data_IF_339636847650
#
_entry.id   IF_339636847650
#
_cell.length_a   1.000
_cell.length_b   1.000
_cell.length_c   1.000
_cell.angle_alpha   90.00
_cell.angle_beta   90.00
_cell.angle_gamma   90.00
#
_symmetry.space_group_name_H-M   'P 1'
#
loop_
_entity.id
_entity.type
_entity.pdbx_description
1 polymer ?
#
# COMPACT_ATOMS: atom_id res chain seq x y z
N UNK A 1 -18.10 50.68 2.30
CA UNK A 1 -19.00 49.64 2.04
C UNK A 1 -18.09 48.30 1.74
N UNK A 2 -17.88 47.28 2.73
CA UNK A 2 -16.83 46.27 2.84
C UNK A 2 -17.33 45.41 1.55
N UNK A 3 -16.76 44.91 0.70
CA UNK A 3 -17.02 44.14 -0.88
C UNK A 3 -16.80 42.62 0.27
N UNK A 4 -17.92 42.47 0.93
CA UNK A 4 -17.57 40.44 1.04
C UNK A 4 -17.40 39.58 -0.21
N UNK A 5 -16.15 39.61 0.36
CA UNK A 5 -15.28 38.27 -0.66
C UNK A 5 -16.40 37.23 -0.06
N UNK A 6 -16.58 36.75 -0.67
CA UNK A 6 -17.60 35.26 -0.95
C UNK A 6 -16.78 34.41 -0.87
N UNK A 7 -16.15 33.90 -0.81
CA UNK A 7 -15.49 32.29 -0.91
C UNK A 7 -15.68 31.74 -1.87
N UNK A 8 -15.20 31.48 -3.16
CA UNK A 8 -15.38 30.57 -4.14
C UNK A 8 -16.29 29.48 -3.94
N UNK A 9 -17.31 29.12 -4.47
CA UNK A 9 -17.97 28.03 -3.99
C UNK A 9 -16.64 26.39 -4.39
N UNK A 10 -16.57 25.68 -3.79
CA UNK A 10 -15.42 24.71 -4.30
C UNK A 10 -16.30 24.05 -5.44
N UNK A 11 -15.29 23.97 -6.69
CA UNK A 11 -15.74 23.27 -7.82
C UNK A 11 -15.81 21.98 -7.56
N UNK A 12 -16.28 20.69 -8.68
CA UNK A 12 -16.31 19.75 -8.52
C UNK A 12 -14.74 19.22 -8.39
N UNK A 13 -13.81 19.76 -9.09
CA UNK A 13 -12.36 19.27 -9.53
C UNK A 13 -12.25 19.43 -7.77
N UNK A 14 -12.14 20.44 -6.97
CA UNK A 14 -11.57 20.66 -5.39
C UNK A 14 -12.19 19.43 -4.73
N UNK A 15 -13.50 19.01 -4.90
CA UNK A 15 -14.44 17.87 -4.28
C UNK A 15 -13.76 16.68 -4.50
N UNK A 16 -13.20 16.23 -5.85
CA UNK A 16 -12.67 15.36 -6.23
C UNK A 16 -11.38 15.05 -6.01
N UNK A 17 -9.89 16.09 -5.80
CA UNK A 17 -9.18 16.64 -5.13
C UNK A 17 -9.48 16.06 -3.77
N UNK A 18 -10.04 16.22 -2.89
CA UNK A 18 -10.10 16.18 -1.61
C UNK A 18 -10.52 15.06 -1.43
N UNK A 19 -11.06 14.41 -1.85
CA UNK A 19 -12.09 12.71 -1.56
C UNK A 19 -11.08 11.77 -1.83
N UNK A 20 -9.76 12.29 -3.14
CA UNK A 20 -8.82 11.32 -3.65
C UNK A 20 -7.89 11.79 -2.72
N UNK A 21 -7.53 12.55 -1.93
CA UNK A 21 -6.50 13.12 -0.82
C UNK A 21 -6.94 12.23 0.38
N UNK A 22 -8.40 11.71 0.61
CA UNK A 22 -8.47 10.47 1.79
C UNK A 22 -8.35 9.31 1.53
N UNK A 23 -8.11 8.95 0.35
CA UNK A 23 -7.37 7.70 -0.20
C UNK A 23 -5.82 7.56 -0.05
N UNK A 24 -5.52 8.48 0.48
CA UNK A 24 -4.05 8.68 -0.04
C UNK A 24 -2.94 7.91 0.89
N UNK A 25 -3.44 8.05 2.02
CA UNK A 25 -2.70 7.27 3.27
C UNK A 25 -3.11 5.53 3.25
N UNK A 26 -4.15 5.24 2.75
CA UNK A 26 -4.79 3.59 2.56
C UNK A 26 -3.98 3.30 0.94
N UNK A 27 -3.79 3.88 0.33
CA UNK A 27 -2.55 3.58 -0.87
C UNK A 27 -1.37 3.62 -0.82
N UNK A 28 -0.94 4.60 0.16
CA UNK A 28 0.57 4.00 0.65
C UNK A 28 0.78 3.31 1.66
N UNK A 29 0.34 2.62 2.42
CA UNK A 29 0.13 1.36 3.43
C UNK A 29 0.04 0.18 2.93
N UNK A 30 -1.02 0.39 1.56
CA UNK A 30 -1.34 -0.78 0.70
C UNK A 30 -0.10 -0.94 0.10
N UNK A 31 0.85 -0.06 -0.95
CA UNK A 31 1.87 -0.36 -1.64
C UNK A 31 2.75 -0.75 -0.56
N UNK A 32 3.21 -0.27 0.52
CA UNK A 32 4.46 -0.40 1.08
C UNK A 32 3.84 -2.34 1.93
N UNK A 33 2.59 -2.43 2.15
CA UNK A 33 2.08 -4.20 2.78
C UNK A 33 2.49 -5.11 0.94
N UNK A 34 2.37 -4.24 -0.03
CA UNK A 34 2.36 -4.94 -1.44
C UNK A 34 4.04 -5.48 -1.23
N UNK A 35 4.92 -4.81 -1.22
CA UNK A 35 6.30 -4.65 -1.24
C UNK A 35 6.45 -5.43 0.27
N UNK A 36 6.06 -5.50 1.31
CA UNK A 36 6.24 -6.45 2.10
C UNK A 36 6.21 -7.89 1.73
N UNK A 37 5.23 -8.30 1.12
CA UNK A 37 5.01 -9.58 1.05
C UNK A 37 5.79 -10.08 -0.26
N UNK A 38 6.56 -9.10 -1.60
CA UNK A 38 6.61 -9.83 -2.60
C UNK A 38 8.53 -9.33 -1.83
N UNK A 39 9.10 -9.00 -0.78
CA UNK A 39 10.20 -9.14 -0.40
C UNK A 39 10.52 -10.09 0.61
N UNK A 40 9.57 -10.62 1.52
CA UNK A 40 9.49 -11.69 2.26
C UNK A 40 10.14 -12.55 1.88
N UNK A 41 11.16 -13.58 2.36
CA UNK A 41 11.39 -14.85 2.11
C UNK A 41 10.42 -15.90 2.54
N UNK A 42 9.62 -15.53 3.37
CA UNK A 42 8.50 -16.42 4.29
C UNK A 42 7.58 -17.08 3.37
N UNK A 43 7.17 -17.97 2.89
CA UNK A 43 6.01 -19.06 2.26
C UNK A 43 4.61 -18.58 2.85
N UNK A 44 4.84 -18.99 4.17
CA UNK A 44 3.49 -18.39 5.03
C UNK A 44 3.33 -17.76 5.99
N UNK A 45 2.70 -16.67 6.34
CA UNK A 45 2.79 -15.43 7.45
C UNK A 45 1.09 -15.65 8.42
N UNK A 46 1.55 -15.62 9.59
CA UNK A 46 0.84 -16.03 10.74
C UNK A 46 -1.07 -15.12 10.55
N UNK A 47 -2.03 -15.81 10.97
CA UNK A 47 -3.16 -15.06 10.76
C UNK A 47 -3.23 -13.83 11.04
N UNK A 48 -4.02 -13.43 10.11
CA UNK A 48 -4.62 -11.82 9.65
C UNK A 48 -4.27 -10.83 11.43
N UNK A 49 -4.78 -11.47 12.34
CA UNK A 49 -5.16 -10.47 13.40
C UNK A 49 -3.08 -10.11 13.75
N UNK A 50 -2.10 -10.95 13.60
CA UNK A 50 -0.93 -11.15 14.04
C UNK A 50 -0.03 -10.44 12.95
N UNK A 51 -0.29 -10.87 11.64
CA UNK A 51 0.15 -10.21 10.45
C UNK A 51 -0.27 -8.65 10.21
N UNK A 52 -1.54 -8.11 10.75
CA UNK A 52 -1.38 -6.49 11.00
C UNK A 52 -0.52 -6.02 11.85
N UNK A 53 -0.04 -6.81 12.51
CA UNK A 53 1.04 -6.08 13.53
C UNK A 53 2.30 -5.46 12.85
N UNK A 54 2.93 -7.33 12.21
CA UNK A 54 4.02 -7.32 11.46
C UNK A 54 3.72 -6.36 10.43
N UNK A 55 2.71 -5.91 9.90
CA UNK A 55 2.61 -4.99 8.14
C UNK A 55 2.64 -3.69 8.92
N UNK A 56 2.06 -3.19 10.29
CA UNK A 56 2.22 -1.92 10.88
C UNK A 56 3.61 -2.03 11.15
N UNK A 57 4.30 -3.02 11.50
CA UNK A 57 6.00 -2.59 11.98
C UNK A 57 6.63 -1.95 10.30
N UNK A 58 6.35 -2.90 9.70
CA UNK A 58 7.11 -3.11 8.19
C UNK A 58 6.69 -1.27 8.10
N UNK A 59 5.81 -0.49 8.10
CA UNK A 59 5.04 0.56 7.55
C UNK A 59 6.06 1.76 8.72
N UNK A 60 6.12 1.16 9.96
CA UNK A 60 6.66 1.80 11.02
C UNK A 60 8.34 1.77 10.50
N UNK A 61 8.98 1.11 9.94
CA UNK A 61 10.30 1.00 9.17
C UNK A 61 10.52 1.99 7.98
N UNK A 62 8.88 1.96 6.64
CA UNK A 62 9.38 2.43 5.66
C UNK A 62 9.30 4.33 6.30
N UNK A 63 8.69 4.73 7.28
CA UNK A 63 8.42 6.08 8.03
C UNK A 63 9.85 6.45 8.18
N UNK A 64 10.88 5.65 8.94
CA UNK A 64 11.85 5.86 9.84
C UNK A 64 12.61 6.31 8.77
N UNK A 65 12.65 5.22 7.79
CA UNK A 65 13.62 5.68 6.65
C UNK A 65 13.44 6.56 5.11
N UNK A 66 12.09 7.78 5.72
CA UNK A 66 11.48 8.92 5.30
C UNK A 66 11.27 7.83 3.95
N UNK A 67 10.91 6.56 3.75
CA UNK A 67 10.02 6.46 2.70
C UNK A 67 8.47 6.76 2.44
N UNK A 68 8.10 6.90 3.56
CA UNK A 68 6.66 7.13 3.79
C UNK A 68 7.10 8.97 4.50
N UNK A 69 5.64 9.94 4.83
CA UNK A 69 5.95 10.94 5.60
C UNK A 69 4.95 11.35 7.02
N UNK A 70 3.67 10.26 6.40
CA UNK A 70 2.60 10.47 7.34
C UNK A 70 2.16 9.51 7.99
N UNK A 71 1.87 9.47 9.35
CA UNK A 71 1.86 8.52 10.44
C UNK A 71 0.60 7.80 10.57
N UNK A 72 -0.56 8.81 9.70
CA UNK A 72 -1.38 7.75 9.74
C UNK A 72 -1.57 6.87 9.21
N UNK A 73 -0.53 6.53 7.98
CA UNK A 73 -0.22 4.74 7.77
C UNK A 73 -0.27 3.86 8.40
N UNK A 74 -0.13 4.31 9.56
CA UNK A 74 0.18 3.34 10.61
C UNK A 74 -1.34 2.73 11.09
N UNK A 75 -2.22 3.22 10.86
CA UNK A 75 -3.58 3.20 11.57
C UNK A 75 -3.71 1.90 11.13
N UNK A 76 -4.33 0.78 12.12
CA UNK A 76 -4.60 -0.51 11.84
C UNK A 76 -5.86 -0.63 11.24
N UNK A 77 -6.72 0.50 11.33
CA UNK A 77 -7.67 0.46 10.70
C UNK A 77 -7.45 0.32 8.97
N UNK A 78 -6.57 0.93 8.75
CA UNK A 78 -5.93 1.20 7.25
C UNK A 78 -5.23 0.07 6.65
N UNK A 79 -4.36 -0.71 7.97
CA UNK A 79 -3.62 -2.07 7.65
C UNK A 79 -4.68 -3.20 7.22
N UNK A 80 -5.38 -3.47 8.26
CA UNK A 80 -6.46 -4.00 8.27
C UNK A 80 -7.55 -4.46 7.16
N UNK A 81 -7.35 -3.03 6.67
CA UNK A 81 -8.23 -2.69 5.49
C UNK A 81 -7.58 -3.54 4.07
N UNK A 82 -6.42 -2.90 4.43
CA UNK A 82 -5.01 -3.40 3.18
C UNK A 82 -5.35 -4.74 3.38
N UNK A 83 -5.14 -5.28 4.12
CA UNK A 83 -5.10 -6.87 3.88
C UNK A 83 -6.40 -7.71 3.79
N UNK A 84 -7.49 -6.72 4.09
CA UNK A 84 -9.22 -7.32 4.16
C UNK A 84 -8.85 -7.32 2.28
N UNK A 85 -8.65 -6.21 1.36
CA UNK A 85 -8.82 -6.35 0.28
C UNK A 85 -7.88 -7.20 -0.58
N UNK A 86 -6.61 -7.41 0.02
CA UNK A 86 -5.71 -8.75 -0.48
C UNK A 86 -6.36 -9.99 -0.73
N UNK A 87 -7.34 -9.85 0.32
CA UNK A 87 -7.66 -11.10 0.44
C UNK A 87 -8.95 -11.61 -0.63
N UNK A 88 -9.75 -9.88 -0.64
CA UNK A 88 -10.62 -10.11 -1.77
C UNK A 88 -10.53 -10.13 -3.21
N UNK A 89 -9.17 -9.43 -3.70
CA UNK A 89 -8.22 -9.90 -4.87
C UNK A 89 -7.88 -10.64 -5.04
N UNK A 90 -7.69 -11.96 -4.30
CA UNK A 90 -7.55 -13.28 -4.70
C UNK A 90 -5.66 -12.86 -4.35
N UNK A 91 -4.71 -11.98 -3.73
CA UNK A 91 -3.79 -11.85 -3.41
C UNK A 91 -3.27 -12.26 -2.43
N UNK A 92 -4.58 -12.52 -1.21
CA UNK A 92 -3.71 -13.10 0.39
C UNK A 92 -4.97 -14.65 0.36
N UNK A 93 -4.80 -15.63 0.45
CA UNK A 93 -5.18 -16.66 1.14
C UNK A 93 -5.13 -16.98 2.43
N UNK A 94 -6.38 -17.47 2.88
CA UNK A 94 -5.81 -18.67 4.28
C UNK A 94 -6.02 -19.75 3.88
N UNK A 95 -4.89 -20.69 4.34
CA UNK A 95 -4.60 -21.77 4.67
C UNK A 95 -4.81 -22.49 5.67
N UNK A 96 -5.08 -24.25 6.12
CA UNK A 96 -5.01 -24.90 7.40
C UNK A 96 -4.12 -25.13 6.57
N UNK A 97 -2.58 -25.58 7.39
CA UNK A 97 -1.61 -26.33 7.55
C UNK A 97 -0.97 -26.77 8.81
N UNK A 98 -1.21 -28.15 9.01
CA UNK A 98 -0.60 -28.82 10.77
C UNK A 98 -1.94 -28.48 11.94
N UNK A 99 -3.23 -27.91 11.46
CA UNK A 99 -4.05 -27.70 12.14
C UNK A 99 -3.79 -25.92 12.75
N UNK A 100 -3.05 -25.16 11.87
CA UNK A 100 -2.91 -23.78 12.37
C UNK A 100 -3.41 -22.90 10.85
N UNK A 101 -4.07 -22.25 10.98
CA UNK A 101 -4.40 -21.30 10.26
C UNK A 101 -3.58 -20.40 9.66
N UNK A 102 -3.05 -20.60 8.85
CA UNK A 102 -2.02 -19.08 7.90
C UNK A 102 -2.59 -18.95 6.82
N UNK A 103 -1.46 -17.60 6.52
CA UNK A 103 -2.18 -16.77 5.33
C UNK A 103 -0.94 -16.87 4.01
N UNK A 104 -1.28 -17.23 2.87
CA UNK A 104 -0.45 -17.72 1.67
C UNK A 104 -1.08 -16.70 0.70
N UNK A 105 0.32 -15.65 0.37
CA UNK A 105 0.35 -14.57 -0.36
C UNK A 105 0.43 -15.15 -2.00
N UNK A 106 -0.46 -14.88 -2.89
CA UNK A 106 -0.29 -15.02 -4.27
C UNK A 106 0.83 -13.92 -4.80
N UNK A 107 2.24 -14.35 -5.03
CA UNK A 107 3.08 -12.91 -5.81
C UNK A 107 2.63 -12.69 -6.88
N UNK A 108 1.43 -13.21 -8.17
CA UNK A 108 1.29 -12.26 -9.05
C UNK A 108 0.49 -11.84 -9.07
N UNK A 109 -0.52 -12.41 -8.30
CA UNK A 109 -1.70 -11.21 -8.15
C UNK A 109 -1.31 -9.47 -7.28
N UNK A 110 -0.18 -10.05 -6.34
CA UNK A 110 -0.12 -8.67 -5.45
C UNK A 110 1.28 -8.15 -6.36
N UNK A 111 2.20 -8.71 -7.42
CA UNK A 111 2.70 -7.79 -8.32
C UNK A 111 2.04 -6.75 -9.48
N UNK A 112 1.12 -7.14 -9.70
CA UNK A 112 -0.39 -6.61 -10.44
C UNK A 112 -0.45 -5.70 -9.98
N UNK A 113 -1.62 -5.93 -8.16
CA UNK A 113 -1.35 -4.25 -7.54
C UNK A 113 -0.82 -3.43 -7.48
N UNK A 114 0.57 -4.02 -7.36
CA UNK A 114 1.94 -3.25 -6.85
C UNK A 114 2.06 -2.19 -8.36
N UNK A 115 1.66 -2.80 -9.46
CA UNK A 115 1.97 -1.76 -10.53
C UNK A 115 0.71 -0.92 -11.07
N UNK A 116 0.00 -0.97 -10.32
CA UNK A 116 -1.18 -0.27 -10.51
C UNK A 116 -1.33 0.40 -9.55
N UNK A 117 -0.61 0.18 -8.02
CA UNK A 117 -0.39 1.57 -7.22
C UNK A 117 0.51 2.38 -7.67
N UNK A 118 1.58 2.06 -8.81
CA UNK A 118 2.48 3.07 -9.20
C UNK A 118 2.30 3.79 -10.23
N UNK A 119 0.88 3.74 -10.75
CA UNK A 119 0.42 4.47 -11.63
C UNK A 119 -0.71 5.74 -10.48
N UNK A 120 -0.89 5.76 -9.33
CA UNK A 120 -1.43 6.57 -8.43
C UNK A 120 -0.69 7.13 -7.61
N UNK A 121 0.87 6.53 -7.83
CA UNK A 121 1.73 6.99 -6.52
C UNK A 121 3.56 7.36 -7.25
N UNK A 122 3.42 7.73 -8.36
CA UNK A 122 4.11 8.18 -8.72
C UNK A 122 5.84 8.89 -8.00
N UNK A 123 5.39 9.17 -7.04
CA UNK A 123 6.54 9.73 -5.83
C UNK A 123 6.94 8.08 -5.63
N UNK A 124 6.78 7.12 -5.34
CA UNK A 124 7.21 5.68 -5.29
C UNK A 124 7.97 4.94 -5.75
N UNK A 125 7.52 5.44 -7.43
CA UNK A 125 8.28 4.85 -8.78
C UNK A 125 9.87 4.74 -8.52
N UNK A 126 10.10 6.43 -8.23
CA UNK A 126 11.92 6.73 -7.78
C UNK A 126 12.16 6.15 -7.27
N UNK A 127 12.51 5.66 -5.93
CA UNK A 127 12.90 4.80 -5.24
C UNK A 127 13.52 3.14 -5.90
N UNK A 128 12.70 2.89 -6.58
CA UNK A 128 12.89 1.86 -7.37
C UNK A 128 13.77 1.10 -7.92
N UNK A 129 13.68 2.52 -9.38
CA UNK A 129 14.96 2.43 -10.36
C UNK A 129 16.71 2.06 -10.19
N UNK A 130 17.03 2.25 -8.95
CA UNK A 130 18.19 1.34 -8.43
C UNK A 130 18.33 0.08 -8.70
N UNK A 131 17.39 -0.88 -8.99
CA UNK A 131 17.61 -2.32 -9.06
C UNK A 131 17.28 -2.94 -10.44
N UNK A 132 16.67 -2.75 -11.15
CA UNK A 132 16.58 -3.12 -12.48
C UNK A 132 17.48 -2.54 -13.80
N UNK A 133 18.43 -2.47 -13.86
CA UNK A 133 19.02 -1.54 -15.23
C UNK A 133 18.65 -3.10 -15.51
N UNK A 134 18.20 -3.75 -16.32
CA UNK A 134 17.48 -4.38 -17.85
C UNK A 134 19.21 -4.26 -18.18
N UNK A 135 19.72 -5.72 -18.45
CA UNK A 135 20.53 -5.54 -19.70
C UNK A 135 20.28 -5.43 -21.29
N UNK A 136 21.01 -4.56 -21.85
CA UNK A 136 20.56 -4.28 -22.85
C UNK A 136 21.04 -5.36 -23.73
N UNK A 137 20.36 -5.64 -24.37
CA UNK A 137 20.83 -6.91 -25.52
C UNK A 137 21.24 -6.06 -26.69
N UNK A 138 22.49 -6.95 -26.92
CA UNK A 138 23.60 -6.79 -27.66
C UNK A 138 22.84 -7.33 -29.04
N UNK A 139 22.87 -6.30 -29.98
CA UNK A 139 22.16 -6.34 -31.46
C UNK A 139 23.83 -6.43 -31.90
#
# INVERSE_FOLDING_TARGET
MEGTNLMPLPTAIDKFEFLSSLLLHFLESYYVICQYFLHSEQEFHPPCKKLSLQCQGYIENALLENSLSDYRCLSLDIVNNCLAFLVNQHALSTISKDGESLMHPNHPNISNILLDLEVFLPAFEKNNYSRLSLPAAKL
#
